data_IF_286032743587
#
_entry.id   IF_286032743587
#
_cell.length_a   1.000
_cell.length_b   1.000
_cell.length_c   1.000
_cell.angle_alpha   90.00
_cell.angle_beta   90.00
_cell.angle_gamma   90.00
#
_symmetry.space_group_name_H-M   'P 1'
#
loop_
_entity.id
_entity.type
_entity.pdbx_description
1 polymer ?
#
# COMPACT_ATOMS: atom_id res chain seq x y z
N UNK A 1 21.06 24.84 28.10
CA UNK A 1 20.03 24.25 27.25
C UNK A 1 20.38 22.50 27.72
N UNK A 2 19.63 21.63 27.92
CA UNK A 2 19.93 19.99 27.51
C UNK A 2 18.68 19.36 27.11
N UNK A 3 18.97 18.82 26.20
CA UNK A 3 17.73 17.88 25.32
C UNK A 3 16.96 17.01 26.42
N UNK A 4 16.03 16.92 26.38
CA UNK A 4 15.13 15.46 27.12
C UNK A 4 15.87 14.69 26.62
N UNK A 5 15.40 13.22 26.75
CA UNK A 5 15.13 12.25 26.10
C UNK A 5 14.24 11.89 24.85
N UNK A 6 12.78 12.72 25.11
CA UNK A 6 12.28 12.74 24.06
C UNK A 6 12.40 13.65 22.94
N UNK A 7 13.27 15.27 23.24
CA UNK A 7 13.81 16.17 22.63
C UNK A 7 14.99 15.00 21.52
N UNK A 8 15.70 14.16 22.08
CA UNK A 8 16.62 13.37 21.86
C UNK A 8 16.09 12.81 20.65
N UNK A 9 14.80 11.66 20.80
CA UNK A 9 14.20 10.45 19.99
C UNK A 9 13.65 11.49 18.99
N UNK A 10 13.22 12.80 19.09
CA UNK A 10 12.31 13.25 17.46
C UNK A 10 13.49 13.98 16.64
N UNK A 11 14.68 13.89 17.28
CA UNK A 11 15.64 14.38 16.51
C UNK A 11 16.89 13.22 15.72
N UNK A 12 16.53 12.28 16.41
CA UNK A 12 17.36 10.63 16.25
C UNK A 12 16.68 9.85 15.48
N UNK A 13 15.55 9.58 15.95
CA UNK A 13 14.83 8.52 16.02
C UNK A 13 14.08 8.50 14.14
N UNK A 14 14.80 7.97 12.81
CA UNK A 14 14.41 7.75 11.69
C UNK A 14 12.92 7.55 11.67
N UNK A 15 11.99 6.68 12.61
CA UNK A 15 10.26 6.76 12.57
C UNK A 15 9.81 8.05 12.80
N UNK A 16 10.61 8.68 13.87
CA UNK A 16 9.90 9.95 14.09
C UNK A 16 10.24 10.80 13.30
N UNK A 17 11.30 11.38 12.49
CA UNK A 17 11.19 12.16 11.47
C UNK A 17 10.68 11.84 10.26
N UNK A 18 10.48 10.75 9.90
CA UNK A 18 9.69 10.60 8.60
C UNK A 18 8.15 10.52 9.07
N UNK A 19 7.47 10.59 10.07
CA UNK A 19 6.53 10.76 10.52
C UNK A 19 6.11 12.30 11.12
N UNK A 20 6.88 13.05 11.58
CA UNK A 20 7.43 14.48 11.05
C UNK A 20 6.89 14.72 9.67
N UNK A 21 7.95 14.81 9.36
CA UNK A 21 7.78 15.05 7.70
C UNK A 21 6.36 14.87 6.73
N UNK A 22 5.73 13.98 6.90
CA UNK A 22 4.59 13.05 6.46
C UNK A 22 3.66 14.02 6.79
N UNK A 23 3.37 14.44 7.67
CA UNK A 23 2.67 15.24 8.69
C UNK A 23 2.62 16.42 8.25
N UNK A 24 3.89 17.09 8.23
CA UNK A 24 4.16 18.63 8.00
C UNK A 24 3.69 18.94 6.70
N UNK A 25 4.33 17.99 5.52
CA UNK A 25 4.66 18.07 4.16
C UNK A 25 3.60 17.79 3.11
N UNK A 26 2.78 16.54 3.95
CA UNK A 26 1.22 16.34 3.17
C UNK A 26 0.26 16.77 4.03
N UNK A 27 -0.05 16.73 4.71
CA UNK A 27 -1.19 16.85 5.60
C UNK A 27 -1.47 18.29 6.27
N UNK A 28 -0.41 18.86 6.77
CA UNK A 28 -1.15 19.76 7.70
C UNK A 28 -1.99 21.13 7.31
N UNK A 29 -1.13 21.60 6.15
CA UNK A 29 -2.37 22.68 5.41
C UNK A 29 -3.31 22.25 4.65
N UNK A 30 -3.16 20.63 3.82
CA UNK A 30 -4.84 19.97 3.63
C UNK A 30 -5.58 20.01 4.73
N UNK A 31 -5.38 19.63 5.95
CA UNK A 31 -6.09 19.13 6.99
C UNK A 31 -7.28 20.42 7.23
N UNK A 32 -6.93 21.64 7.24
CA UNK A 32 -8.02 22.91 7.59
C UNK A 32 -9.16 22.74 6.40
N UNK A 33 -9.26 21.51 5.47
CA UNK A 33 -10.67 21.44 4.72
C UNK A 33 -11.35 19.97 5.15
N UNK A 34 -10.91 19.46 5.94
CA UNK A 34 -11.54 18.44 7.12
C UNK A 34 -13.09 18.34 7.03
N UNK A 35 -13.48 19.90 7.35
CA UNK A 35 -15.14 19.80 7.44
C UNK A 35 -15.12 19.58 5.57
N UNK A 36 -14.70 20.14 5.08
CA UNK A 36 -15.25 20.18 3.64
C UNK A 36 -15.18 18.98 3.07
N UNK A 37 -14.12 17.83 3.42
CA UNK A 37 -14.32 16.57 2.91
C UNK A 37 -15.06 15.35 3.60
N UNK A 38 -15.28 16.15 4.98
CA UNK A 38 -16.31 15.08 5.56
C UNK A 38 -17.68 15.40 5.11
N UNK A 39 -18.10 16.39 4.66
CA UNK A 39 -19.35 17.06 3.85
C UNK A 39 -19.32 16.42 2.22
N UNK A 40 -18.56 16.42 1.88
CA UNK A 40 -18.48 16.50 0.56
C UNK A 40 -18.33 14.84 -0.11
N UNK A 41 -17.29 14.05 0.86
CA UNK A 41 -16.82 12.35 0.50
C UNK A 41 -15.75 12.31 -0.27
N UNK A 42 -14.91 13.61 -0.05
CA UNK A 42 -13.58 14.31 -1.05
C UNK A 42 -12.58 14.52 -0.34
N UNK A 43 -11.49 14.32 -0.75
CA UNK A 43 -10.23 14.43 -0.15
C UNK A 43 -9.79 16.43 -1.51
N UNK A 44 -10.66 16.85 -0.28
CA UNK A 44 -10.96 18.48 -0.08
C UNK A 44 -9.46 18.89 -0.03
N UNK A 45 -8.57 18.70 0.75
CA UNK A 45 -7.32 19.03 1.35
C UNK A 45 -6.67 19.37 0.18
N UNK A 46 -6.89 18.00 -0.60
CA UNK A 46 -5.65 18.11 -1.74
C UNK A 46 -5.62 19.43 -2.94
N UNK A 47 -6.63 19.75 -2.85
CA UNK A 47 -7.10 21.33 -3.58
C UNK A 47 -5.63 22.15 -3.25
N UNK A 48 -4.88 22.24 -2.18
CA UNK A 48 -3.76 22.75 -1.68
C UNK A 48 -2.38 22.78 -2.54
N UNK A 49 -2.26 21.46 -3.37
CA UNK A 49 -1.30 20.56 -4.39
C UNK A 49 -1.84 20.97 -5.37
N UNK A 50 -2.87 20.55 -5.86
CA UNK A 50 -3.88 20.30 -7.14
C UNK A 50 -4.94 20.26 -7.26
N UNK A 51 -5.50 19.56 -8.73
CA UNK A 51 -6.62 19.41 -8.84
C UNK A 51 -7.14 18.19 -9.37
N UNK A 52 -6.38 17.38 -9.06
CA UNK A 52 -6.75 15.55 -9.41
C UNK A 52 -8.07 14.85 -7.76
N UNK A 53 -8.42 14.33 -8.44
CA UNK A 53 -9.33 13.55 -7.52
C UNK A 53 -8.59 12.54 -6.20
N UNK A 54 -7.59 12.20 -6.32
CA UNK A 54 -6.93 11.01 -5.51
C UNK A 54 -5.18 11.73 -5.50
N UNK A 55 -4.70 11.84 -4.37
CA UNK A 55 -3.09 12.10 -4.22
C UNK A 55 -2.69 11.52 -5.06
N UNK A 56 -3.12 9.36 -5.46
CA UNK A 56 -2.19 8.55 -5.88
C UNK A 56 -1.89 9.18 -7.72
N UNK A 57 -3.35 9.68 -8.32
CA UNK A 57 -3.12 10.70 -9.56
C UNK A 57 -2.10 11.35 -9.87
N UNK A 58 -1.67 12.26 -8.80
CA UNK A 58 -1.01 13.69 -8.98
C UNK A 58 0.51 13.13 -8.05
N UNK A 59 0.76 12.21 -7.77
CA UNK A 59 2.06 11.68 -7.33
C UNK A 59 3.41 12.24 -7.57
N UNK A 60 3.41 11.96 -8.66
CA UNK A 60 4.69 12.46 -9.81
C UNK A 60 4.40 13.84 -10.23
N UNK A 61 3.29 14.43 -9.85
CA UNK A 61 3.23 16.07 -9.73
C UNK A 61 3.17 17.13 -8.48
N UNK A 62 3.18 16.06 -7.39
CA UNK A 62 3.65 17.11 -6.27
C UNK A 62 4.39 18.07 -6.07
N UNK A 63 4.63 18.87 -5.14
CA UNK A 63 6.31 19.41 -4.82
C UNK A 63 7.09 18.32 -4.39
N UNK A 64 8.05 18.92 -5.12
CA UNK A 64 9.21 17.93 -4.44
C UNK A 64 9.23 17.54 -3.19
N UNK A 65 9.37 18.16 -2.19
CA UNK A 65 9.19 18.03 -0.75
C UNK A 65 8.41 17.23 -0.57
N UNK A 66 7.19 17.29 -0.78
CA UNK A 66 5.69 16.70 -0.86
C UNK A 66 5.95 15.32 -1.11
N UNK A 67 6.18 14.97 -2.46
CA UNK A 67 6.67 14.08 -3.24
C UNK A 67 6.81 13.20 -2.20
N UNK A 68 8.29 13.71 -1.85
CA UNK A 68 9.50 13.08 -1.09
C UNK A 68 9.24 12.46 0.50
N UNK A 69 8.79 13.34 0.86
CA UNK A 69 7.85 12.99 2.03
C UNK A 69 7.47 11.90 2.43
N UNK A 70 6.27 12.24 1.42
CA UNK A 70 4.85 11.12 1.25
C UNK A 70 5.77 9.39 0.69
N UNK A 71 6.83 9.55 -0.01
CA UNK A 71 7.40 8.55 -0.81
C UNK A 71 7.92 7.61 0.48
N UNK A 72 9.12 8.44 1.38
CA UNK A 72 9.93 8.06 2.01
C UNK A 72 9.10 7.62 3.34
N UNK A 73 7.89 8.09 3.88
CA UNK A 73 6.71 7.76 4.75
C UNK A 73 6.21 6.11 4.24
N UNK A 74 5.98 5.89 3.02
CA UNK A 74 5.51 4.51 2.24
C UNK A 74 6.51 3.62 2.45
N UNK A 75 7.78 3.88 1.97
CA UNK A 75 8.81 2.69 1.95
C UNK A 75 9.79 2.94 3.06
N UNK A 76 9.47 3.12 3.95
CA UNK A 76 10.07 3.42 5.74
C UNK A 76 8.83 2.19 6.11
N UNK A 77 7.59 1.96 6.33
CA UNK A 77 6.81 1.03 6.97
C UNK A 77 7.02 0.04 5.57
N UNK A 78 6.81 -0.13 4.37
CA UNK A 78 6.88 -1.29 3.55
C UNK A 78 8.15 -2.35 3.69
N UNK A 79 9.38 -1.39 3.24
CA UNK A 79 10.49 -1.86 3.42
C UNK A 79 10.71 -2.70 4.15
N UNK A 80 10.56 -2.02 5.57
CA UNK A 80 11.24 -3.07 6.85
C UNK A 80 10.45 -4.21 7.08
N UNK A 81 8.81 -4.42 6.65
CA UNK A 81 8.60 -5.85 6.28
C UNK A 81 8.80 -6.52 5.28
N UNK A 82 9.68 -6.22 4.40
CA UNK A 82 9.83 -7.16 3.21
C UNK A 82 10.92 -8.60 3.60
N UNK A 83 11.68 -8.56 4.55
CA UNK A 83 12.35 -9.61 4.68
C UNK A 83 11.34 -10.73 5.50
N UNK A 84 10.70 -10.41 5.91
CA UNK A 84 9.61 -11.47 6.53
C UNK A 84 8.70 -11.79 5.88
N UNK A 85 7.57 -10.95 4.94
CA UNK A 85 7.01 -11.20 3.76
C UNK A 85 7.38 -12.17 2.93
N UNK A 86 8.85 -11.78 2.28
CA UNK A 86 9.55 -12.37 1.37
C UNK A 86 9.50 -14.15 1.89
N UNK A 87 9.91 -14.62 3.16
CA UNK A 87 10.03 -15.89 3.51
C UNK A 87 8.15 -16.22 3.94
N UNK A 88 6.97 -15.71 3.96
CA UNK A 88 5.91 -15.94 3.97
C UNK A 88 5.45 -16.14 2.34
N UNK A 89 5.94 -15.30 1.85
CA UNK A 89 5.34 -15.21 -0.04
C UNK A 89 5.69 -16.73 -0.69
N UNK A 90 7.15 -16.55 -0.73
CA UNK A 90 8.13 -17.95 -1.28
C UNK A 90 8.00 -18.83 -0.39
N UNK A 91 7.38 -18.97 1.03
CA UNK A 91 6.77 -20.19 1.40
C UNK A 91 5.94 -21.02 0.25
N UNK A 92 5.37 -20.82 -0.70
CA UNK A 92 4.40 -21.18 -1.55
C UNK A 92 4.99 -21.07 -3.05
N UNK A 93 6.31 -20.50 -3.22
CA UNK A 93 7.20 -20.88 -4.43
C UNK A 93 6.66 -20.68 -5.85
N UNK A 94 6.31 -19.19 -5.76
CA UNK A 94 5.66 -18.76 -7.06
C UNK A 94 6.77 -18.47 -7.97
N UNK A 95 6.61 -18.75 -9.21
CA UNK A 95 7.32 -18.79 -10.57
C UNK A 95 6.98 -17.47 -11.18
N UNK A 96 5.68 -16.87 -11.32
CA UNK A 96 4.74 -15.76 -11.51
C UNK A 96 4.16 -15.11 -10.60
N UNK A 97 4.46 -13.57 -10.18
CA UNK A 97 4.04 -12.77 -8.68
C UNK A 97 3.16 -11.46 -9.80
N UNK A 98 2.09 -11.19 -9.51
CA UNK A 98 1.39 -10.21 -9.59
C UNK A 98 1.66 -8.98 -8.53
N UNK A 99 1.84 -7.93 -8.55
CA UNK A 99 2.82 -7.10 -7.64
C UNK A 99 1.56 -5.77 -8.09
N UNK A 100 0.52 -5.96 -7.11
CA UNK A 100 -1.01 -4.73 -7.15
C UNK A 100 -0.16 -3.70 -6.60
N UNK A 101 -0.52 -2.03 -7.00
CA UNK A 101 0.28 -1.21 -6.72
C UNK A 101 1.73 -1.13 -6.52
N UNK A 102 2.33 -1.73 -7.29
CA UNK A 102 3.95 -1.85 -6.95
C UNK A 102 4.82 -0.97 -6.93
N UNK A 103 4.12 0.51 -7.06
CA UNK A 103 4.71 2.00 -7.43
C UNK A 103 6.23 1.70 -7.81
N UNK A 104 7.09 2.13 -7.10
CA UNK A 104 8.71 2.56 -7.37
C UNK A 104 9.01 0.57 -7.71
N UNK A 105 8.58 -0.05 -7.49
CA UNK A 105 9.21 -1.32 -7.66
C UNK A 105 10.45 -2.05 -6.53
N UNK A 106 10.15 -1.36 -5.83
CA UNK A 106 10.99 -1.89 -4.54
C UNK A 106 10.77 -3.11 -4.17
N UNK A 107 9.40 -4.16 -3.84
CA UNK A 107 9.01 -4.62 -3.77
C UNK A 107 9.51 -6.34 -4.49
N UNK A 108 9.23 -5.82 -6.10
CA UNK A 108 9.41 -7.07 -7.07
C UNK A 108 11.11 -6.83 -6.82
N UNK A 109 11.97 -5.99 -7.01
CA UNK A 109 13.58 -5.91 -6.57
C UNK A 109 13.95 -7.09 -5.83
N UNK A 110 13.14 -6.68 -4.44
CA UNK A 110 13.60 -7.36 -3.72
C UNK A 110 13.33 -9.09 -4.09
N UNK A 111 11.70 -9.28 -4.78
CA UNK A 111 11.51 -10.34 -4.49
C UNK A 111 12.42 -11.63 -5.98
N UNK A 112 13.32 -10.43 -7.21
CA UNK A 112 13.50 -11.32 -8.40
C UNK A 112 15.20 -11.40 -7.79
N UNK A 113 15.54 -10.82 -6.56
CA UNK A 113 17.19 -10.97 -5.39
C UNK A 113 17.27 -11.89 -4.81
N UNK A 114 15.50 -12.32 -3.92
CA UNK A 114 15.29 -13.51 -3.23
C UNK A 114 15.28 -14.51 -3.78
N UNK A 115 14.49 -15.07 -5.14
CA UNK A 115 14.64 -15.92 -5.86
C UNK A 115 15.48 -15.54 -7.60
N UNK A 116 15.68 -16.03 -7.64
CA UNK A 116 16.50 -16.24 -9.33
C UNK A 116 15.74 -16.75 -10.34
N UNK A 117 14.27 -17.40 -10.08
CA UNK A 117 13.31 -18.50 -11.03
C UNK A 117 12.04 -17.46 -10.90
N UNK A 118 11.72 -16.28 -10.03
CA UNK A 118 10.98 -15.56 -10.64
C UNK A 118 10.54 -15.20 -10.97
N UNK A 119 9.57 -14.22 -11.55
CA UNK A 119 8.96 -12.90 -12.81
C UNK A 119 8.24 -12.54 -11.68
N UNK A 120 7.84 -11.24 -11.75
CA UNK A 120 7.26 -9.99 -11.37
C UNK A 120 6.73 -9.35 -12.27
N UNK A 121 5.43 -9.02 -12.29
CA UNK A 121 4.90 -7.86 -12.77
C UNK A 121 3.89 -7.08 -12.14
N UNK A 122 4.19 -5.65 -12.24
CA UNK A 122 3.74 -4.94 -11.55
C UNK A 122 2.74 -4.13 -12.17
N UNK A 123 1.67 -4.28 -11.65
CA UNK A 123 0.37 -3.58 -11.92
C UNK A 123 0.10 -2.55 -11.06
N UNK A 124 0.01 -1.32 -12.12
CA UNK A 124 0.12 0.34 -11.39
C UNK A 124 -0.60 1.23 -12.61
N UNK A 125 -0.96 2.51 -12.22
CA UNK A 125 -1.44 3.54 -12.87
C UNK A 125 -0.36 3.70 -13.96
N UNK A 126 -0.45 4.02 -15.36
CA UNK A 126 0.51 4.33 -16.21
C UNK A 126 1.61 5.58 -15.92
N UNK A 127 1.30 6.51 -15.32
CA UNK A 127 2.50 7.02 -14.39
C UNK A 127 3.33 6.88 -13.38
N UNK A 128 2.86 5.73 -12.67
CA UNK A 128 3.76 5.07 -11.63
C UNK A 128 4.15 3.98 -12.59
N UNK A 129 4.07 2.99 -13.38
CA UNK A 129 4.52 2.42 -13.96
C UNK A 129 5.64 3.46 -15.17
N UNK A 130 5.28 4.67 -15.49
CA UNK A 130 6.59 5.10 -16.18
C UNK A 130 7.82 5.40 -14.94
N UNK A 131 7.50 6.08 -13.75
CA UNK A 131 8.21 6.09 -12.40
C UNK A 131 8.90 4.75 -12.48
N UNK A 132 8.14 3.19 -12.01
CA UNK A 132 8.91 2.11 -11.87
C UNK A 132 10.12 1.65 -12.75
N UNK A 133 9.71 2.00 -13.94
CA UNK A 133 10.84 1.45 -15.30
C UNK A 133 12.02 2.70 -15.21
N UNK A 134 11.88 3.62 -14.75
CA UNK A 134 13.12 4.89 -14.62
C UNK A 134 13.93 4.38 -12.64
N UNK A 135 13.11 3.63 -12.08
CA UNK A 135 13.60 3.71 -10.52
C UNK A 135 14.47 2.23 -10.83
N UNK A 136 13.73 1.12 -11.58
CA UNK A 136 15.02 -0.25 -11.65
C UNK A 136 15.55 -0.58 -12.65
N UNK A 137 15.37 0.49 -13.81
CA UNK A 137 16.63 0.97 -14.48
C UNK A 137 16.96 -0.31 -15.19
N UNK A 138 18.29 -0.01 -14.82
CA UNK A 138 19.74 -1.32 -14.89
C UNK A 138 20.34 -2.32 -14.25
N UNK A 139 19.10 -2.63 -12.70
CA UNK A 139 19.20 -2.85 -11.62
C UNK A 139 19.46 -4.37 -12.25
N UNK A 140 20.24 -4.99 -11.50
CA UNK A 140 20.30 -6.43 -11.19
C UNK A 140 18.61 -7.17 -10.75
N UNK A 141 18.62 -8.38 -12.01
CA UNK A 141 17.16 -8.51 -12.03
C UNK A 141 16.16 -7.74 -13.07
N UNK A 142 16.19 -6.47 -13.14
CA UNK A 142 15.17 -6.18 -13.84
C UNK A 142 14.27 -6.28 -15.36
N UNK A 143 15.50 -7.24 -15.92
CA UNK A 143 14.83 -8.50 -16.70
C UNK A 143 14.15 -9.44 -16.93
N UNK A 144 13.49 -9.62 -15.09
CA UNK A 144 12.42 -9.82 -14.90
C UNK A 144 11.40 -9.49 -14.05
N UNK A 145 11.17 -8.07 -14.45
CA UNK A 145 10.77 -7.13 -14.02
C UNK A 145 9.53 -6.80 -15.09
N UNK A 146 8.63 -6.61 -15.56
CA UNK A 146 7.55 -6.04 -16.21
C UNK A 146 6.47 -5.10 -15.83
N UNK A 147 5.99 -4.32 -16.27
CA UNK A 147 5.06 -3.33 -16.10
C UNK A 147 3.19 -4.13 -17.01
N UNK A 148 2.33 -3.62 -16.14
CA UNK A 148 1.54 -3.60 -16.54
C UNK A 148 0.35 -2.51 -16.27
N UNK A 149 -0.06 -1.74 -16.99
CA UNK A 149 -0.93 -0.23 -16.62
C UNK A 149 -2.28 -0.64 -16.66
N UNK A 150 -2.89 -0.07 -15.87
CA UNK A 150 -4.30 -0.31 -15.02
C UNK A 150 -4.81 0.72 -14.31
N UNK A 151 -5.91 1.21 -14.44
CA UNK A 151 -6.29 2.17 -13.72
C UNK A 151 -7.99 1.48 -13.21
N UNK A 152 -7.54 0.72 -11.58
CA UNK A 152 -8.24 0.02 -10.61
C UNK A 152 -9.41 0.52 -10.07
N UNK A 153 -9.91 1.78 -10.37
CA UNK A 153 -11.04 2.27 -9.80
C UNK A 153 -11.98 2.13 -11.30
N UNK A 154 -11.27 1.52 -12.37
CA UNK A 154 -12.15 1.10 -13.57
C UNK A 154 -12.96 -0.34 -12.91
N UNK A 155 -14.37 -0.52 -12.81
CA UNK A 155 -14.25 -2.18 -12.60
C UNK A 155 -14.47 -3.21 -13.57
N UNK A 156 -14.62 -2.57 -14.97
CA UNK A 156 -14.45 -3.24 -16.26
C UNK A 156 -13.30 -3.54 -16.52
N UNK A 157 -12.31 -3.22 -15.97
CA UNK A 157 -10.94 -3.53 -15.96
C UNK A 157 -9.98 -4.60 -15.73
N UNK A 158 -9.87 -6.08 -15.94
CA UNK A 158 -9.54 -7.22 -16.24
C UNK A 158 -8.18 -7.29 -15.44
N UNK A 159 -8.16 -7.93 -14.65
CA UNK A 159 -6.90 -8.05 -13.94
C UNK A 159 -6.30 -9.69 -14.80
N UNK A 160 -4.61 -9.71 -14.89
CA UNK A 160 -4.31 -10.42 -16.34
C UNK A 160 -4.07 -11.69 -15.26
N UNK A 161 -3.69 -12.64 -16.32
CA UNK A 161 -4.29 -14.37 -15.90
C UNK A 161 -2.71 -14.86 -15.63
N UNK A 162 -2.51 -16.01 -15.15
CA UNK A 162 -1.55 -16.83 -15.04
C UNK A 162 -0.35 -16.52 -14.51
N UNK A 163 -0.86 -16.19 -12.97
CA UNK A 163 -0.12 -15.86 -11.95
C UNK A 163 -0.70 -16.59 -10.52
N UNK A 164 1.17 -17.53 -10.41
CA UNK A 164 0.71 -18.17 -8.97
C UNK A 164 0.98 -17.65 -7.95
N UNK A 165 1.13 -16.07 -7.33
CA UNK A 165 0.79 -14.94 -6.32
C UNK A 165 0.29 -13.94 -7.21
N UNK A 166 -0.66 -13.57 -6.17
CA UNK A 166 -0.84 -11.63 -6.41
C UNK A 166 -0.28 -11.04 -5.05
N UNK A 167 0.48 -10.05 -4.72
CA UNK A 167 0.69 -9.48 -3.89
C UNK A 167 0.15 -7.89 -3.88
N UNK A 168 -0.21 -7.12 -2.91
CA UNK A 168 -1.17 -5.98 -2.00
C UNK A 168 -0.30 -5.51 -0.92
N UNK A 169 -0.04 -4.67 -1.33
CA UNK A 169 0.56 -4.47 0.38
C UNK A 169 0.37 -2.75 0.68
N UNK A 170 0.11 -2.28 1.75
CA UNK A 170 -0.29 -0.74 1.81
C UNK A 170 -1.21 -0.27 0.56
N UNK A 171 -2.09 -1.13 -0.18
CA UNK A 171 -2.67 -0.96 -1.36
C UNK A 171 -3.82 -0.72 -0.94
N UNK A 172 -4.90 -2.02 0.00
CA UNK A 172 -6.34 -1.69 0.03
C UNK A 172 -6.83 -0.65 0.98
N UNK A 173 -6.43 -0.44 1.50
CA UNK A 173 -6.26 0.75 2.82
C UNK A 173 -6.58 2.18 1.57
N UNK A 174 -6.28 2.00 0.64
CA UNK A 174 -6.63 3.45 0.14
C UNK A 174 -7.42 3.26 -0.85
N UNK A 175 -8.93 2.41 -0.45
CA UNK A 175 -9.49 2.53 -1.60
C UNK A 175 -11.13 1.92 -0.65
N UNK A 176 -11.82 2.60 -1.11
CA UNK A 176 -13.58 2.52 0.23
C UNK A 176 -13.96 0.55 0.17
N UNK A 177 -14.44 0.21 1.10
CA UNK A 177 -15.35 -1.12 1.00
C UNK A 177 -15.77 -1.62 -0.50
N UNK A 178 -16.43 -0.89 -0.97
CA UNK A 178 -16.83 -1.41 -2.19
C UNK A 178 -15.90 -1.21 -3.46
N UNK A 179 -15.26 -0.32 -3.41
CA UNK A 179 -13.86 -0.63 -4.53
C UNK A 179 -12.64 -1.72 -3.76
N UNK A 180 -12.52 -1.93 -2.72
CA UNK A 180 -12.06 -3.30 -2.44
C UNK A 180 -12.84 -4.72 -2.92
N UNK A 181 -14.03 -4.46 -2.30
CA UNK A 181 -14.66 -5.34 -2.85
C UNK A 181 -14.51 -5.74 -4.44
N UNK A 182 -14.59 -5.16 -5.27
CA UNK A 182 -14.48 -5.03 -6.79
C UNK A 182 -13.42 -5.20 -6.75
N UNK A 183 -12.18 -4.81 -6.04
CA UNK A 183 -10.90 -5.08 -6.68
C UNK A 183 -10.77 -6.86 -6.82
N UNK A 184 -10.85 -7.06 -5.16
CA UNK A 184 -10.43 -8.68 -4.59
C UNK A 184 -11.79 -9.58 -5.75
N UNK A 185 -12.90 -9.13 -6.00
CA UNK A 185 -13.47 -10.28 -6.96
C UNK A 185 -12.82 -10.13 -8.52
N UNK A 186 -11.92 -9.50 -9.21
CA UNK A 186 -11.49 -9.15 -9.96
C UNK A 186 -10.24 -10.02 -9.83
N UNK A 187 -9.34 -9.92 -8.99
CA UNK A 187 -8.29 -10.56 -8.38
C UNK A 187 -8.63 -12.48 -8.73
N UNK A 188 -9.71 -12.41 -7.85
CA UNK A 188 -10.10 -13.68 -7.64
C UNK A 188 -10.80 -14.28 -8.96
N UNK A 189 -11.33 -13.55 -9.79
CA UNK A 189 -11.49 -14.19 -11.40
C UNK A 189 -10.70 -14.60 -11.94
N UNK A 190 -9.15 -13.96 -11.68
CA UNK A 190 -7.71 -13.92 -12.70
C UNK A 190 -7.11 -15.44 -11.93
N UNK A 191 -7.32 -15.70 -10.83
CA UNK A 191 -6.59 -16.52 -9.86
C UNK A 191 -7.16 -18.38 -10.47
N UNK A 192 -6.42 -18.82 -10.12
CA UNK A 192 -6.80 -20.50 -10.93
C UNK A 192 -6.86 -21.33 -8.99
N UNK A 193 -6.83 -22.53 -8.72
CA UNK A 193 -7.01 -23.04 -7.53
C UNK A 193 -5.93 -23.16 -6.79
N UNK A 194 -4.41 -23.00 -7.47
CA UNK A 194 -3.30 -23.20 -6.71
C UNK A 194 -2.89 -21.63 -6.29
N UNK A 195 -3.28 -20.69 -7.25
CA UNK A 195 -3.04 -18.96 -6.62
C UNK A 195 -3.25 -18.35 -5.12
N UNK A 196 -2.11 -17.89 -4.65
CA UNK A 196 -2.80 -16.91 -3.68
C UNK A 196 -2.93 -15.94 -3.93
N UNK A 197 -3.52 -15.36 -3.11
CA UNK A 197 -3.60 -13.34 -3.09
C UNK A 197 -2.77 -13.09 -1.29
N UNK A 198 -1.90 -12.45 -1.59
CA UNK A 198 -1.51 -12.29 -0.51
C UNK A 198 -1.45 -10.30 -0.22
N UNK A 199 -2.09 -10.18 1.34
CA UNK A 199 -2.45 -8.66 1.82
C UNK A 199 -1.52 -8.72 2.83
N UNK A 200 -0.78 -7.54 2.61
CA UNK A 200 -0.31 -7.14 3.59
C UNK A 200 -0.67 -5.76 3.89
N UNK A 201 -1.41 -5.43 5.33
CA UNK A 201 -1.72 -4.20 5.53
C UNK A 201 -1.36 -3.71 6.98
N UNK A 202 -1.40 -2.62 7.22
CA UNK A 202 -1.80 -2.36 8.84
C UNK A 202 -2.77 -2.24 9.42
N UNK A 203 -3.36 -3.29 10.49
CA UNK A 203 -4.84 -3.33 10.75
C UNK A 203 -4.47 -2.62 12.45
N UNK A 204 -5.44 -1.81 12.32
CA UNK A 204 -5.51 -0.95 13.52
C UNK A 204 -5.77 -2.21 14.92
N UNK A 205 -6.37 -3.08 15.10
CA UNK A 205 -6.79 -4.12 16.16
C UNK A 205 -6.41 -5.32 16.33
N UNK A 206 -4.74 -5.53 15.41
CA UNK A 206 -4.06 -6.03 15.43
C UNK A 206 -2.56 -5.88 15.62
N UNK A 207 -2.06 -4.73 16.44
CA UNK A 207 -1.49 -4.07 16.28
C UNK A 207 -0.77 -4.49 18.40
N UNK A 208 0.70 -4.01 18.10
CA UNK A 208 1.08 -4.64 18.91
C UNK A 208 0.36 -4.20 20.56
N UNK A 209 -0.19 -3.06 20.84
CA UNK A 209 -0.92 -1.93 21.76
C UNK A 209 -1.68 -1.04 21.36
N UNK A 210 -2.14 -0.23 22.04
CA UNK A 210 -3.25 0.31 22.29
C UNK A 210 -2.88 1.90 21.55
N UNK A 211 -1.41 2.49 22.20
CA UNK A 211 -0.97 3.03 21.56
C UNK A 211 -0.74 3.41 20.02
N UNK A 212 -0.37 2.22 19.45
CA UNK A 212 -0.08 1.72 17.89
C UNK A 212 -1.48 1.93 17.67
N UNK A 213 -2.55 1.17 18.23
CA UNK A 213 -3.94 0.91 17.23
C UNK A 213 -4.04 2.54 17.43
N UNK A 214 -4.44 3.43 18.15
CA UNK A 214 -4.36 4.86 18.84
C UNK A 214 -3.72 5.96 17.01
N UNK A 215 -2.66 5.55 17.09
CA UNK A 215 -1.56 5.94 16.12
C UNK A 215 -2.24 5.89 14.83
N UNK A 216 -2.47 4.81 14.45
CA UNK A 216 -3.17 3.76 13.19
C UNK A 216 -4.55 4.83 12.65
N UNK A 217 -5.25 4.37 13.94
CA UNK A 217 -6.57 5.13 13.33
C UNK A 217 -6.67 6.54 13.35
N UNK A 218 -5.60 7.30 13.65
CA UNK A 218 -5.55 8.70 13.00
C UNK A 218 -4.72 8.84 11.59
N UNK A 219 -4.41 8.02 11.10
CA UNK A 219 -3.42 7.86 9.96
C UNK A 219 -5.05 8.26 9.12
N UNK A 220 -6.20 7.64 9.10
CA UNK A 220 -7.79 7.72 8.49
C UNK A 220 -7.88 8.93 7.92
N UNK A 221 -7.30 10.18 8.89
CA UNK A 221 -7.80 11.64 8.11
C UNK A 221 -7.13 12.00 7.52
N UNK A 222 -5.36 11.36 7.04
CA UNK A 222 -5.24 11.35 6.01
C UNK A 222 -5.87 11.04 4.52
N UNK A 223 -6.54 9.36 4.65
CA UNK A 223 -7.29 9.20 3.48
C UNK A 223 -8.61 9.75 3.39
N UNK A 224 -9.13 10.40 4.52
CA UNK A 224 -10.57 11.51 4.43
C UNK A 224 -10.03 12.33 3.88
N UNK A 225 -8.55 12.99 3.74
CA UNK A 225 -8.69 14.69 3.51
C UNK A 225 -7.76 14.99 2.40
N UNK A 226 -6.91 14.17 2.26
CA UNK A 226 -5.78 14.32 1.50
C UNK A 226 -5.47 12.91 0.16
N UNK A 227 -5.51 11.69 0.71
CA UNK A 227 -5.79 10.84 -0.18
C UNK A 227 -6.72 10.42 -1.46
N UNK A 228 -8.22 9.82 -0.81
CA UNK A 228 -9.41 9.70 -1.83
C UNK A 228 -10.59 10.48 -0.95
N UNK A 229 -10.55 10.54 0.19
CA UNK A 229 -12.16 11.25 0.79
C UNK A 229 -12.86 9.72 1.34
N UNK A 230 -12.74 8.26 1.10
CA UNK A 230 -13.50 8.02 0.97
C UNK A 230 -12.99 6.28 1.62
N UNK A 231 -11.56 6.07 2.18
CA UNK A 231 -11.65 5.20 2.52
C UNK A 231 -10.49 5.86 3.99
N UNK A 232 -9.70 4.53 4.89
CA UNK A 232 -9.76 4.47 6.27
C UNK A 232 -8.26 3.31 6.49
N UNK A 233 -8.05 3.66 7.34
CA UNK A 233 -6.96 2.42 8.04
C UNK A 233 -8.56 1.18 8.74
N UNK A 234 -8.01 -0.07 7.96
CA UNK A 234 -9.22 -0.79 8.05
C UNK A 234 -9.16 -1.61 9.65
N UNK A 235 -10.11 -2.13 10.14
CA UNK A 235 -10.08 -3.13 11.15
C UNK A 235 -9.98 -4.56 10.37
N UNK A 236 -9.63 -5.67 11.12
CA UNK A 236 -9.49 -6.81 10.32
C UNK A 236 -10.66 -7.41 9.87
N UNK A 237 -11.89 -7.30 10.45
CA UNK A 237 -13.06 -7.99 10.48
C UNK A 237 -13.93 -7.43 8.68
N UNK A 238 -13.34 -6.14 9.08
CA UNK A 238 -13.83 -5.20 7.67
C UNK A 238 -13.35 -5.42 6.83
N UNK A 239 -12.13 -5.42 6.43
CA UNK A 239 -11.54 -5.73 5.33
C UNK A 239 -11.60 -7.45 4.85
N UNK A 240 -11.59 -8.14 5.97
CA UNK A 240 -12.19 -9.77 5.60
C UNK A 240 -13.40 -10.11 5.38
N UNK A 241 -14.02 -9.25 5.49
CA UNK A 241 -15.63 -9.25 4.71
C UNK A 241 -15.63 -8.89 3.68
N UNK A 242 -14.99 -7.59 3.19
CA UNK A 242 -14.65 -7.64 1.53
C UNK A 242 -13.98 -8.51 1.18
N UNK A 243 -13.01 -9.42 1.29
CA UNK A 243 -12.32 -10.26 0.99
C UNK A 243 -13.28 -11.14 0.56
N UNK A 244 -14.15 -11.42 1.56
CA UNK A 244 -15.12 -12.65 0.98
C UNK A 244 -16.23 -12.62 0.19
N UNK A 245 -16.77 -10.96 0.13
CA UNK A 245 -17.70 -10.67 -0.56
C UNK A 245 -17.46 -10.44 -1.88
N UNK A 246 -15.72 -10.48 -2.30
CA UNK A 246 -14.95 -11.19 -3.45
C UNK A 246 -14.95 -11.97 -4.06
N UNK A 247 -15.20 -12.78 -2.93
CA UNK A 247 -15.25 -14.32 -3.39
C UNK A 247 -13.92 -15.42 -3.17
N UNK A 248 -13.51 -14.73 -1.95
CA UNK A 248 -12.22 -15.24 -1.75
C UNK A 248 -11.86 -16.22 -0.27
N UNK A 249 -11.22 -16.43 0.24
CA UNK A 249 -11.61 -17.03 2.11
C UNK A 249 -10.12 -16.88 2.31
N UNK A 250 -10.27 -16.25 3.15
CA UNK A 250 -8.54 -16.08 4.22
C UNK A 250 -8.03 -17.47 5.01
N UNK A 251 -7.33 -17.96 4.75
CA UNK A 251 -6.78 -19.28 5.08
C UNK A 251 -6.19 -19.62 6.12
N UNK A 252 -5.15 -17.75 6.40
CA UNK A 252 -3.83 -18.02 7.50
C UNK A 252 -3.78 -16.18 7.79
N UNK A 253 -3.72 -16.04 8.81
CA UNK A 253 -3.29 -14.03 9.23
C UNK A 253 -1.89 -14.68 9.63
N UNK A 254 -0.84 -13.74 9.35
CA UNK A 254 0.36 -13.40 10.55
C UNK A 254 0.68 -12.33 10.53
N UNK A 255 0.48 -11.87 11.87
CA UNK A 255 0.45 -10.70 12.73
C UNK A 255 2.04 -10.88 13.28
N UNK A 256 2.38 -9.28 13.41
CA UNK A 256 3.07 -9.09 14.42
C UNK A 256 4.36 -8.68 13.20
N UNK A 257 4.56 -8.73 11.91
CA UNK A 257 5.56 -8.28 11.17
C UNK A 257 5.99 -6.71 11.70
N UNK A 258 7.37 -6.52 11.18
CA UNK A 258 7.90 -5.20 11.52
C UNK A 258 6.99 -4.27 10.91
N UNK A 259 7.21 -3.32 11.58
CA UNK A 259 6.29 -1.71 11.52
C UNK A 259 5.06 -2.09 11.47
N UNK A 260 4.39 -3.14 12.28
CA UNK A 260 2.90 -3.49 12.34
C UNK A 260 1.97 -4.01 11.51
N UNK A 261 2.60 -4.52 10.65
CA UNK A 261 1.99 -5.29 9.43
C UNK A 261 1.23 -6.30 9.88
N UNK A 262 0.08 -7.14 9.39
CA UNK A 262 -0.12 -8.18 9.44
C UNK A 262 -0.08 -8.64 7.74
N UNK A 263 -0.20 -9.92 7.40
CA UNK A 263 -0.40 -10.59 6.15
C UNK A 263 -1.41 -11.35 6.48
N UNK A 264 -2.35 -11.36 5.26
CA UNK A 264 -3.20 -12.62 5.27
C UNK A 264 -3.42 -13.01 4.00
N UNK A 265 -3.65 -14.56 3.81
CA UNK A 265 -3.77 -15.17 2.58
C UNK A 265 -4.49 -15.74 2.37
N UNK A 266 -5.46 -15.55 1.24
CA UNK A 266 -6.21 -15.56 0.70
C UNK A 266 -6.35 -16.86 -0.65
N UNK A 267 -7.48 -17.50 -0.45
CA UNK A 267 -7.77 -18.23 -1.69
C UNK A 267 -8.40 -18.39 -2.42
N UNK A 268 -9.00 -18.87 -3.62
CA UNK A 268 -9.92 -18.51 -4.12
C UNK A 268 -11.37 -19.92 -3.06
N UNK A 269 -12.85 -19.38 -2.94
CA UNK A 269 -13.87 -19.71 -1.86
C UNK A 269 -14.44 -21.13 -2.62
#
# INVERSE_FOLDING_TARGET
>A
FVLSKIGWLLLTDPLMSVNMDFNHDVNYLGLYHMEEALLNGKPEGLKVFGSWKTIYEGLSSLPDEVQKSWLRFDHYYSDHSFDEALKIVFSHSPARLLDVGGNTGRWALRCVDYNDDVHVTIMDLPQQIGMMKQQIGDKDGAARIDGYEIDLLNPDAPFPQGFDAIWMSQFLDCFSEAEITSIVQRAAASMDEHARLFIMETLWDRQANDVAAYCLTQISLYFTVMANGNSKMYHSDDLIRCIEAGGLTVETIHDGLKSGHSILICRKA
#
